data_IF_008837761479
#
_entry.id   IF_008837761479
#
_cell.length_a   1.000
_cell.length_b   1.000
_cell.length_c   1.000
_cell.angle_alpha   90.00
_cell.angle_beta   90.00
_cell.angle_gamma   90.00
#
_symmetry.space_group_name_H-M   'P 1'
#
loop_
_entity.id
_entity.type
_entity.pdbx_description
1 polymer ?
#
# COMPACT_ATOMS: atom_id res chain seq x y z
N UNK A 1 19.73 23.37 9.51
CA UNK A 1 20.94 23.82 9.05
C UNK A 1 21.84 22.75 8.03
N UNK A 2 22.51 23.16 7.15
CA UNK A 2 23.27 22.36 6.22
C UNK A 2 24.88 22.42 6.81
N UNK A 3 25.13 21.49 6.85
CA UNK A 3 26.78 21.85 6.95
C UNK A 3 27.53 20.79 6.39
N UNK A 4 28.60 21.54 5.44
CA UNK A 4 29.31 21.07 4.02
C UNK A 4 30.50 20.00 4.81
N UNK A 5 30.52 19.26 3.94
CA UNK A 5 31.73 18.33 4.26
C UNK A 5 31.67 16.98 5.12
N UNK A 6 30.59 16.60 5.16
CA UNK A 6 30.99 15.28 5.40
C UNK A 6 30.11 14.33 4.10
N UNK A 7 30.72 13.05 4.08
CA UNK A 7 30.41 12.58 2.68
C UNK A 7 28.66 11.80 3.03
N UNK A 8 28.37 11.56 2.17
CA UNK A 8 26.86 10.95 2.39
C UNK A 8 27.00 9.74 3.21
N UNK A 9 26.67 9.53 4.08
CA UNK A 9 26.52 8.35 4.88
C UNK A 9 24.93 7.66 4.91
N UNK A 10 24.91 6.67 3.29
CA UNK A 10 23.51 5.99 3.44
C UNK A 10 23.37 5.49 4.60
N UNK A 11 22.71 5.55 5.59
CA UNK A 11 22.14 4.99 6.50
C UNK A 11 21.96 3.62 6.53
N UNK A 12 22.60 2.43 6.94
CA UNK A 12 22.03 0.80 6.34
C UNK A 12 20.63 0.57 6.71
N UNK A 13 19.70 0.85 6.09
CA UNK A 13 17.74 0.26 6.22
C UNK A 13 17.67 -0.70 7.11
N UNK A 14 17.16 -0.92 8.06
CA UNK A 14 17.06 -1.95 8.95
C UNK A 14 15.50 -2.99 8.93
N UNK A 15 14.85 -3.83 8.79
CA UNK A 15 14.09 -4.75 8.68
C UNK A 15 13.12 -3.81 9.53
N UNK A 16 13.09 -2.73 10.64
CA UNK A 16 12.62 -2.08 11.62
C UNK A 16 11.76 -0.47 10.43
N UNK A 17 12.96 -0.42 9.82
CA UNK A 17 12.64 0.71 9.17
C UNK A 17 11.69 0.50 7.90
N UNK A 18 11.51 -0.64 7.81
CA UNK A 18 10.64 -1.41 6.48
C UNK A 18 9.08 -0.93 7.02
N UNK A 19 9.28 -1.75 8.43
CA UNK A 19 7.91 -2.16 9.40
C UNK A 19 7.28 -0.68 9.65
N UNK A 20 8.06 0.30 9.75
CA UNK A 20 7.59 1.38 9.94
C UNK A 20 7.07 2.28 9.16
N UNK A 21 7.71 2.01 8.27
CA UNK A 21 7.16 2.82 7.14
C UNK A 21 6.04 2.28 6.60
N UNK A 22 5.63 1.20 6.26
CA UNK A 22 4.37 0.60 5.78
C UNK A 22 3.50 0.65 7.02
N UNK A 23 4.06 0.70 8.30
CA UNK A 23 2.59 1.10 9.70
C UNK A 23 2.10 2.68 9.31
N UNK A 24 3.21 3.58 9.20
CA UNK A 24 2.70 5.21 8.79
C UNK A 24 2.21 5.01 7.37
N UNK A 25 2.26 4.34 6.41
CA UNK A 25 1.48 4.64 5.27
C UNK A 25 0.31 3.96 5.30
N UNK A 26 0.24 2.49 6.45
CA UNK A 26 -0.93 2.29 6.28
C UNK A 26 -2.08 2.85 7.22
N UNK A 27 -1.01 3.83 8.54
CA UNK A 27 -2.42 4.93 8.87
C UNK A 27 -2.62 6.20 8.15
N UNK A 28 -1.89 6.49 7.51
CA UNK A 28 -2.42 7.64 6.35
C UNK A 28 -3.28 7.02 5.28
N UNK A 29 -3.21 5.54 4.32
CA UNK A 29 -4.03 5.43 3.82
C UNK A 29 -5.86 4.88 4.15
N UNK A 30 -5.47 4.87 5.19
CA UNK A 30 -6.59 4.34 6.45
C UNK A 30 -7.53 5.48 6.43
N UNK A 31 -6.58 6.69 6.72
CA UNK A 31 -7.26 8.07 6.58
C UNK A 31 -8.06 8.11 5.20
N UNK A 32 -7.97 7.80 4.12
CA UNK A 32 -8.00 7.97 2.69
C UNK A 32 -9.60 7.03 2.63
N UNK A 33 -9.12 5.86 2.73
CA UNK A 33 -9.97 4.64 2.68
C UNK A 33 -11.66 4.96 3.49
N UNK A 34 -11.88 5.21 4.78
CA UNK A 34 -12.55 6.03 5.87
C UNK A 34 -12.94 7.06 5.45
N UNK A 35 -12.34 7.72 4.63
CA UNK A 35 -13.37 8.87 3.53
C UNK A 35 -13.96 8.29 2.28
N UNK A 36 -13.55 7.92 1.89
CA UNK A 36 -13.92 6.87 0.38
C UNK A 36 -14.99 6.34 1.01
N UNK A 37 -14.99 5.07 2.10
CA UNK A 37 -16.34 4.94 2.50
C UNK A 37 -17.51 5.61 2.36
N UNK A 38 -17.52 6.75 2.61
CA UNK A 38 -18.41 7.56 3.20
C UNK A 38 -19.04 8.55 2.03
N UNK A 39 -17.77 8.54 0.58
CA UNK A 39 -18.05 9.44 -0.62
C UNK A 39 -18.03 8.42 -1.84
N UNK A 40 -17.77 7.35 -2.11
CA UNK A 40 -17.57 6.64 -3.24
C UNK A 40 -19.07 6.57 -3.35
N UNK A 41 -19.66 6.74 -4.69
CA UNK A 41 -20.69 6.15 -5.37
C UNK A 41 -20.76 4.48 -5.56
N UNK A 42 -21.91 4.09 -6.00
CA UNK A 42 -22.26 2.52 -6.11
C UNK A 42 -21.29 2.37 -7.14
N UNK A 43 -21.25 2.70 -8.39
CA UNK A 43 -20.82 2.41 -9.16
C UNK A 43 -19.09 2.65 -9.10
N UNK A 44 -18.89 3.55 -7.88
CA UNK A 44 -17.18 3.63 -8.26
C UNK A 44 -16.80 2.49 -7.35
N UNK A 45 -18.01 1.83 -6.22
CA UNK A 45 -17.47 0.40 -5.50
C UNK A 45 -17.56 -0.98 -6.27
N UNK A 46 -18.37 -0.71 -7.66
CA UNK A 46 -18.60 -1.58 -8.39
C UNK A 46 -17.09 -1.83 -10.02
N UNK A 47 -16.53 -0.33 -10.02
CA UNK A 47 -15.80 -0.60 -10.81
C UNK A 47 -14.56 -1.14 -9.64
N UNK A 48 -14.22 -0.57 -8.77
CA UNK A 48 -12.87 -0.99 -7.99
C UNK A 48 -13.13 -2.88 -7.68
N UNK A 49 -14.49 -3.72 -7.79
CA UNK A 49 -14.40 -4.75 -7.30
C UNK A 49 -14.20 -4.99 -8.69
N UNK A 50 -14.58 -4.38 -10.14
CA UNK A 50 -14.28 -5.31 -10.77
C UNK A 50 -12.73 -5.27 -11.48
N UNK A 51 -12.12 -4.07 -10.70
CA UNK A 51 -10.54 -4.14 -11.07
C UNK A 51 -10.40 -5.27 -9.75
N UNK A 52 -10.42 -5.63 -8.69
CA UNK A 52 -10.03 -6.74 -8.29
C UNK A 52 -9.95 -8.32 -8.72
N UNK A 53 -10.90 -8.17 -8.92
CA UNK A 53 -11.67 -9.21 -9.95
C UNK A 53 -10.57 -9.53 -11.09
N UNK A 54 -10.30 -8.69 -11.91
CA UNK A 54 -9.33 -9.17 -13.03
C UNK A 54 -7.89 -8.93 -12.24
N UNK A 55 -7.53 -8.38 -11.55
CA UNK A 55 -6.58 -8.38 -11.00
C UNK A 55 -5.98 -9.87 -10.09
N UNK A 56 -7.06 -10.81 -10.08
CA UNK A 56 -6.74 -12.19 -9.45
C UNK A 56 -6.89 -12.91 -10.56
N UNK A 57 -7.50 -12.47 -11.93
CA UNK A 57 -7.58 -13.36 -13.33
C UNK A 57 -6.58 -13.21 -14.31
N UNK A 58 -5.49 -12.34 -13.59
CA UNK A 58 -4.29 -11.94 -14.62
C UNK A 58 -3.29 -12.85 -13.87
N UNK A 59 -2.42 -12.97 -14.39
CA UNK A 59 -1.32 -13.93 -14.18
C UNK A 59 0.17 -13.00 -14.44
N UNK A 60 0.17 -11.72 -15.27
CA UNK A 60 1.15 -10.95 -15.21
C UNK A 60 1.58 -9.91 -14.67
N UNK A 61 2.62 -10.07 -13.64
CA UNK A 61 2.91 -9.39 -12.85
C UNK A 61 2.75 -7.89 -13.07
N UNK A 62 3.13 -7.15 -14.12
CA UNK A 62 3.02 -5.97 -14.35
C UNK A 62 1.79 -5.49 -14.81
N UNK A 63 1.26 -6.32 -15.55
CA UNK A 63 -0.69 -5.95 -15.68
C UNK A 63 -0.97 -5.94 -14.21
N UNK A 64 -0.64 -6.79 -13.01
CA UNK A 64 -1.58 -7.10 -12.15
C UNK A 64 -1.20 -5.53 -10.83
N UNK A 65 0.19 -5.41 -11.09
CA UNK A 65 0.32 -4.06 -10.44
C UNK A 65 -0.02 -3.05 -10.66
N UNK A 66 -0.42 -3.17 -12.09
CA UNK A 66 -1.27 -1.99 -12.59
C UNK A 66 -2.83 -2.32 -12.14
N UNK A 67 -3.09 -2.68 -12.02
CA UNK A 67 -4.98 -3.17 -11.38
C UNK A 67 -4.60 -2.72 -9.82
N UNK A 68 -3.37 -3.14 -9.23
CA UNK A 68 -3.45 -2.63 -7.80
C UNK A 68 -3.25 -1.29 -7.71
N UNK A 69 -2.51 -0.65 -8.25
CA UNK A 69 -2.51 1.01 -8.73
C UNK A 69 -3.94 1.52 -9.01
N UNK A 70 -4.68 1.05 -9.91
CA UNK A 70 -5.95 1.69 -10.37
C UNK A 70 -6.88 1.78 -9.24
N UNK A 71 -6.84 0.33 -8.35
CA UNK A 71 -7.82 0.13 -6.76
C UNK A 71 -7.50 1.49 -6.13
N UNK A 72 -5.81 1.26 -5.81
CA UNK A 72 -5.60 2.55 -4.44
C UNK A 72 -5.93 4.00 -5.39
N UNK A 73 -5.94 4.01 -6.12
CA UNK A 73 -6.19 5.75 -7.02
C UNK A 73 -7.66 5.51 -6.58
N UNK A 74 -8.42 4.62 -7.20
CA UNK A 74 -9.59 5.19 -7.13
C UNK A 74 -9.95 6.07 -5.54
N UNK A 75 -9.67 4.98 -4.23
CA UNK A 75 -9.94 5.08 -2.88
C UNK A 75 -9.21 7.02 -2.74
N UNK A 76 -7.97 6.56 -2.85
CA UNK A 76 -7.21 7.57 -2.38
C UNK A 76 -7.51 9.04 -3.13
N UNK A 77 -8.21 9.30 -4.71
CA UNK A 77 -8.91 9.92 -4.90
C UNK A 77 -9.70 10.58 -4.53
N UNK A 78 -10.67 9.52 -4.39
CA UNK A 78 -12.12 10.15 -3.64
C UNK A 78 -11.96 10.37 -1.98
N UNK A 79 -10.68 9.87 -1.11
CA UNK A 79 -10.94 10.08 -0.04
C UNK A 79 -9.75 11.43 0.56
N UNK A 80 -8.98 11.90 -0.54
CA UNK A 80 -8.15 12.51 -0.60
C UNK A 80 -7.68 13.99 -0.81
N UNK A 81 -8.06 15.06 0.79
CA UNK A 81 -7.50 16.35 0.22
C UNK A 81 -6.33 16.31 -0.54
N UNK A 82 -5.99 17.56 -1.29
CA UNK A 82 -5.02 17.62 -1.55
C UNK A 82 -3.16 17.45 -1.04
N UNK A 83 -3.76 17.82 0.22
CA UNK A 83 -2.59 17.55 1.58
C UNK A 83 -2.33 16.12 1.69
N UNK A 84 -3.96 15.80 1.73
CA UNK A 84 -3.31 13.64 2.08
C UNK A 84 -2.77 13.50 0.86
N UNK A 85 -3.53 13.52 -0.44
CA UNK A 85 -2.73 13.21 -1.43
C UNK A 85 -1.01 13.18 -1.75
N UNK A 86 -0.57 14.25 -1.00
CA UNK A 86 0.58 14.64 -1.28
C UNK A 86 1.26 14.14 -0.34
N UNK A 87 1.57 13.58 0.88
CA UNK A 87 1.83 12.55 2.06
C UNK A 87 1.65 11.14 1.18
N UNK A 88 0.80 10.83 0.77
CA UNK A 88 0.31 9.33 0.15
C UNK A 88 1.53 9.15 -0.56
N UNK A 89 1.50 10.57 -1.67
CA UNK A 89 2.44 9.92 -2.67
C UNK A 89 3.85 9.76 -2.17
N UNK A 90 4.57 10.67 -1.49
CA UNK A 90 5.60 10.24 -1.17
C UNK A 90 5.84 9.19 -0.26
N UNK A 91 4.98 8.53 0.56
CA UNK A 91 5.05 7.41 1.04
C UNK A 91 4.93 6.61 0.58
N UNK A 92 4.26 6.35 -0.89
CA UNK A 92 4.11 5.45 -1.78
C UNK A 92 5.13 5.19 -2.85
N UNK A 93 6.19 6.65 -2.85
CA UNK A 93 7.28 6.35 -3.72
C UNK A 93 9.12 6.13 -2.57
N UNK A 94 8.51 6.36 -1.49
CA UNK A 94 9.79 6.38 -0.74
C UNK A 94 10.31 4.31 -0.54
N UNK A 95 9.74 3.87 -0.67
CA UNK A 95 10.01 2.01 -1.13
C UNK A 95 9.07 1.65 -2.30
N UNK A 96 10.74 2.37 -2.80
CA UNK A 96 10.18 1.86 -4.56
C UNK A 96 11.02 0.53 -4.85
N UNK A 97 10.89 -0.58 -3.94
CA UNK A 97 10.92 -1.46 -3.86
C UNK A 97 9.93 -2.10 -5.04
N UNK A 98 10.55 -2.93 -6.03
CA UNK A 98 9.10 -3.20 -6.31
C UNK A 98 8.51 -5.00 -6.20
N UNK A 99 8.25 -5.41 -4.99
CA UNK A 99 8.13 -6.55 -4.32
C UNK A 99 7.53 -7.66 -4.84
N UNK A 100 6.59 -7.23 -5.86
CA UNK A 100 5.97 -7.78 -6.96
C UNK A 100 7.09 -8.67 -7.57
N UNK A 101 8.14 -8.28 -7.67
CA UNK A 101 9.57 -8.69 -8.55
C UNK A 101 10.41 -10.22 -7.60
N UNK A 102 10.30 -9.25 -6.59
CA UNK A 102 10.91 -10.36 -5.09
C UNK A 102 10.09 -11.50 -4.90
N UNK A 103 9.02 -10.78 -4.36
CA UNK A 103 8.30 -12.07 -4.15
C UNK A 103 7.33 -12.75 -4.84
N UNK A 104 7.29 -13.69 -5.13
CA UNK A 104 5.78 -14.79 -6.07
C UNK A 104 4.65 -14.29 -5.34
N UNK A 105 3.95 -13.64 -5.77
CA UNK A 105 2.03 -13.96 -5.35
C UNK A 105 2.08 -12.77 -4.80
N UNK A 106 2.88 -11.74 -4.36
CA UNK A 106 2.66 -10.36 -3.78
C UNK A 106 1.11 -9.80 -3.86
N UNK A 107 1.04 -9.48 -5.52
CA UNK A 107 -0.07 -8.71 -5.97
C UNK A 107 -1.45 -9.97 -5.32
N UNK A 108 -1.41 -11.00 -5.63
CA UNK A 108 -2.51 -12.53 -5.55
C UNK A 108 -2.69 -12.14 -4.33
N UNK A 109 -2.07 -12.05 -3.43
CA UNK A 109 -2.11 -11.84 -1.96
C UNK A 109 -2.87 -10.55 -1.55
N UNK A 110 -2.26 -9.37 -2.19
CA UNK A 110 -2.98 -8.47 -2.24
C UNK A 110 -4.50 -8.20 -2.59
N UNK A 111 -4.32 -8.98 -3.70
CA UNK A 111 -5.89 -8.95 -4.50
C UNK A 111 -7.12 -9.49 -3.33
N UNK A 112 -6.04 -10.77 -2.59
CA UNK A 112 -7.68 -11.92 -1.16
C UNK A 112 -7.74 -10.37 -0.50
N UNK A 113 -6.61 -9.64 -0.18
CA UNK A 113 -6.80 -8.73 1.23
C UNK A 113 -7.67 -7.87 0.38
N UNK A 114 -7.53 -7.04 -0.41
CA UNK A 114 -8.75 -6.13 -1.24
C UNK A 114 -10.38 -6.14 -0.63
N UNK A 115 -10.91 -7.81 -0.69
CA UNK A 115 -11.94 -7.64 0.20
C UNK A 115 -12.60 -7.04 1.41
N UNK A 116 -11.81 -7.53 1.86
CA UNK A 116 -11.95 -7.04 3.37
C UNK A 116 -12.21 -5.40 3.27
N UNK A 117 -11.51 -4.52 2.50
CA UNK A 117 -11.77 -3.27 2.19
C UNK A 117 -12.81 -3.26 1.46
N UNK A 118 -12.75 -4.18 0.48
CA UNK A 118 -14.25 -3.57 -0.82
C UNK A 118 -15.47 -3.96 0.28
N UNK A 119 -15.78 -4.87 1.18
CA UNK A 119 -16.63 -5.17 2.33
C UNK A 119 -16.88 -4.03 3.09
N UNK A 120 -15.78 -3.15 3.52
CA UNK A 120 -16.50 -2.03 4.12
C UNK A 120 -16.60 -1.03 3.65
N UNK A 121 -16.02 -0.65 1.93
CA UNK A 121 -16.68 0.28 1.57
C UNK A 121 -17.73 -0.09 0.62
N UNK A 122 -18.59 -1.32 0.49
CA UNK A 122 -19.63 -1.41 0.33
C UNK A 122 -20.71 -0.67 1.64
N UNK A 123 -20.33 -1.49 2.55
CA UNK A 123 -21.14 -0.97 3.86
C UNK A 123 -21.25 0.51 3.52
N UNK A 124 -19.86 1.27 3.22
CA UNK A 124 -20.29 2.94 4.06
C UNK A 124 -19.24 2.51 5.28
N UNK A 125 -19.08 1.68 5.64
CA UNK A 125 -18.51 1.81 6.68
C UNK A 125 -17.00 2.62 7.39
N UNK A 126 -16.72 3.53 7.44
CA UNK A 126 -15.72 3.99 7.44
C UNK A 126 -14.25 3.76 8.39
N UNK A 127 -14.80 3.07 9.68
CA UNK A 127 -13.65 2.57 10.73
C UNK A 127 -13.55 1.21 9.98
N UNK A 128 -14.66 0.05 9.34
CA UNK A 128 -13.26 -1.25 9.03
C UNK A 128 -12.77 -0.69 7.91
N UNK A 129 -13.77 0.12 7.03
CA UNK A 129 -12.21 0.47 6.00
C UNK A 129 -11.24 1.25 6.37
N UNK A 130 -11.23 1.68 7.55
CA UNK A 130 -9.48 2.18 7.92
C UNK A 130 -9.09 1.05 7.83
N UNK A 131 -9.58 0.19 8.93
CA UNK A 131 -8.96 -1.07 9.95
C UNK A 131 -8.23 -2.02 8.40
N UNK A 132 -8.96 -1.93 7.77
CA UNK A 132 -9.06 -2.84 6.76
C UNK A 132 -7.78 -2.60 5.61
N UNK A 133 -7.54 -1.25 5.44
CA UNK A 133 -6.34 -0.42 4.39
C UNK A 133 -5.35 -0.47 5.56
N UNK A 134 -5.33 0.18 6.73
CA UNK A 134 -4.12 -0.32 7.68
C UNK A 134 -3.76 -1.84 7.79
N UNK A 135 -4.20 -2.91 7.78
CA UNK A 135 -3.87 -4.09 8.01
C UNK A 135 -3.47 -4.48 6.61
N UNK A 136 -3.81 -4.31 5.29
CA UNK A 136 -3.36 -4.78 3.84
C UNK A 136 -2.21 -3.79 4.14
N UNK A 137 -1.70 -3.10 4.71
CA UNK A 137 0.18 -2.28 4.07
C UNK A 137 0.38 -2.89 5.25
N UNK A 138 0.17 -2.97 6.68
CA UNK A 138 0.95 -3.40 7.58
C UNK A 138 1.60 -4.97 7.76
N UNK A 139 1.04 -5.76 6.57
CA UNK A 139 1.00 -7.27 6.89
C UNK A 139 1.96 -7.16 5.02
N UNK A 140 1.88 -5.92 4.39
CA UNK A 140 3.38 -5.72 3.39
C UNK A 140 4.04 -5.39 3.87
N UNK A 141 4.13 -4.70 4.63
CA UNK A 141 5.17 -4.31 5.86
C UNK A 141 6.45 -5.71 6.28
N UNK A 142 5.59 -6.04 6.77
CA UNK A 142 6.39 -7.71 7.39
C UNK A 142 6.90 -8.66 6.38
N UNK A 143 6.17 -8.80 5.21
CA UNK A 143 6.25 -9.91 4.15
C UNK A 143 7.45 -8.90 3.73
N UNK A 144 7.29 -8.27 2.78
CA UNK A 144 8.66 -7.27 2.80
C UNK A 144 9.85 -7.63 3.68
N UNK A 145 9.66 -7.15 4.91
CA UNK A 145 11.34 -7.13 5.88
C UNK A 145 11.54 -8.54 5.82
N UNK A 146 10.56 -9.84 5.98
CA UNK A 146 11.00 -10.95 5.66
C UNK A 146 11.88 -11.51 4.72
N UNK A 147 11.23 -11.04 3.61
CA UNK A 147 11.72 -11.44 2.01
C UNK A 147 13.09 -10.32 2.08
N UNK A 148 13.60 -9.39 2.43
CA UNK A 148 14.62 -9.11 2.47
C UNK A 148 15.65 -9.73 3.51
N UNK A 149 14.96 -9.73 4.59
CA UNK A 149 15.68 -10.91 5.70
C UNK A 149 16.29 -11.86 4.67
N UNK A 150 15.61 -13.05 4.04
CA UNK A 150 16.09 -14.29 3.48
C UNK A 150 16.52 -13.68 2.15
N UNK A 151 16.88 -12.55 2.02
CA UNK A 151 17.84 -11.84 0.59
C UNK A 151 19.40 -11.55 1.16
N UNK A 152 18.86 -11.68 1.77
CA UNK A 152 20.53 -10.89 3.24
C UNK A 152 20.35 -9.91 2.57
N UNK A 153 19.82 -9.02 2.65
CA UNK A 153 19.33 -7.35 2.19
C UNK A 153 19.78 -6.88 3.27
N UNK A 154 19.93 -6.80 4.72
CA UNK A 154 20.14 -5.74 5.44
C UNK A 154 21.80 -6.46 6.30
N UNK A 155 22.85 -5.14 6.40
CA UNK A 155 24.14 -5.20 6.86
C UNK A 155 23.47 -6.62 8.32
N UNK A 156 24.78 -7.14 8.53
CA UNK A 156 24.79 -8.03 9.76
C UNK A 156 25.30 -7.21 11.13
N UNK A 157 24.15 -7.50 12.22
CA UNK A 157 24.71 -6.30 13.17
C UNK A 157 25.96 -6.59 14.11
#
# INVERSE_FOLDING_TARGET
MSYPRRGHYVQSLQPEDIIDHYEIFGRVAGMAAARAARALSFEQVHELEVINEAMRAVKDPETQENYNFQFHKIINSTGSSHRLMSVIRILSKTMSLRFSEIIPGWDQQAADEHEEILDALRQGDAEAARTAMENHLSINGVRAAEALQRLNFFPEA
#
